data_IF_618732200151
#
_entry.id   IF_618732200151
#
_cell.length_a   1.000
_cell.length_b   1.000
_cell.length_c   1.000
_cell.angle_alpha   90.00
_cell.angle_beta   90.00
_cell.angle_gamma   90.00
#
_symmetry.space_group_name_H-M   'P 1'
#
loop_
_entity.id
_entity.type
_entity.pdbx_description
1 polymer ?
#
# COMPACT_ATOMS: atom_id res chain seq x y z
N UNK A 1 -28.52 16.59 -6.27
CA UNK A 1 -28.15 15.16 -6.29
C UNK A 1 -27.36 14.54 -5.95
N UNK A 2 -25.89 15.63 -4.91
CA UNK A 2 -25.31 14.83 -3.89
C UNK A 2 -25.47 14.51 -2.45
N UNK A 3 -26.90 15.46 -1.75
CA UNK A 3 -27.09 15.33 -0.58
C UNK A 3 -26.54 14.57 0.51
N UNK A 4 -26.75 12.88 -0.31
CA UNK A 4 -27.19 11.88 0.77
C UNK A 4 -25.65 10.89 0.71
N UNK A 5 -24.84 11.30 -0.40
CA UNK A 5 -23.44 10.21 -0.35
C UNK A 5 -22.86 11.20 1.72
N UNK A 6 -22.78 9.98 1.97
CA UNK A 6 -21.87 10.22 2.99
C UNK A 6 -20.42 9.56 2.93
N UNK A 7 -18.96 10.50 3.56
CA UNK A 7 -17.98 9.82 3.20
C UNK A 7 -17.62 8.08 3.75
N UNK A 8 -17.47 7.69 3.40
CA UNK A 8 -16.90 6.83 3.83
C UNK A 8 -15.23 6.96 4.80
N UNK A 9 -15.17 5.80 6.07
CA UNK A 9 -14.37 6.04 6.36
C UNK A 9 -12.44 5.71 5.81
N UNK A 10 -11.87 6.41 6.00
CA UNK A 10 -10.53 6.19 5.58
C UNK A 10 -10.17 4.71 5.45
N UNK A 11 -9.83 3.94 4.69
CA UNK A 11 -9.22 2.50 4.69
C UNK A 11 -7.75 2.73 5.91
N UNK A 12 -7.89 1.75 6.91
CA UNK A 12 -6.56 1.37 7.64
C UNK A 12 -5.44 1.05 7.01
N UNK A 13 -5.45 0.35 6.12
CA UNK A 13 -4.66 0.29 5.15
C UNK A 13 -3.57 1.22 4.54
N UNK A 14 -4.32 2.21 4.34
CA UNK A 14 -3.78 3.56 3.94
C UNK A 14 -2.95 4.75 4.71
N UNK A 15 -3.12 4.29 5.79
CA UNK A 15 -2.41 5.20 6.80
C UNK A 15 -1.42 4.50 7.27
N UNK A 16 -1.00 2.89 7.11
CA UNK A 16 0.16 2.01 7.02
C UNK A 16 1.17 1.91 6.22
N UNK A 17 0.18 3.06 4.73
CA UNK A 17 1.32 3.04 3.92
C UNK A 17 2.02 4.75 4.10
N UNK A 18 1.10 5.36 4.78
CA UNK A 18 1.30 7.11 4.65
C UNK A 18 2.35 6.71 5.66
N UNK A 19 2.54 5.96 7.25
CA UNK A 19 3.45 6.07 7.87
C UNK A 19 5.12 5.37 7.48
N UNK A 20 4.64 4.34 6.84
CA UNK A 20 5.78 4.41 5.85
C UNK A 20 6.86 4.59 5.22
N UNK A 21 5.96 5.83 4.47
CA UNK A 21 6.83 6.58 3.25
C UNK A 21 7.43 7.96 4.17
N UNK A 22 6.39 8.22 4.92
CA UNK A 22 7.31 9.03 5.72
C UNK A 22 8.26 9.05 6.84
N UNK A 23 8.51 7.26 6.56
CA UNK A 23 9.85 7.10 7.84
C UNK A 23 11.06 7.70 6.92
N UNK A 24 12.15 8.16 7.82
CA UNK A 24 13.63 8.43 6.73
C UNK A 24 14.07 7.43 6.55
N UNK A 25 14.40 5.96 7.95
CA UNK A 25 15.01 4.75 8.06
C UNK A 25 14.82 4.66 6.70
N UNK A 26 16.38 4.49 5.99
CA UNK A 26 16.91 3.29 5.04
C UNK A 26 16.76 2.48 5.11
N UNK A 27 16.81 1.55 6.23
CA UNK A 27 16.42 -0.26 5.97
C UNK A 27 14.79 -0.25 6.76
N UNK A 28 13.88 0.24 6.72
CA UNK A 28 12.58 0.24 6.67
C UNK A 28 12.17 -0.68 5.61
N UNK A 29 11.47 -1.68 6.13
CA UNK A 29 10.81 -3.17 5.67
C UNK A 29 8.68 -2.88 5.73
N UNK A 30 8.54 -2.96 4.87
CA UNK A 30 6.62 -2.97 4.83
C UNK A 30 6.70 -4.52 4.61
N UNK A 31 6.08 -4.90 5.97
CA UNK A 31 5.21 -6.41 5.93
C UNK A 31 3.61 -6.13 6.04
N UNK A 32 2.78 -5.01 5.99
CA UNK A 32 2.12 -4.96 6.36
C UNK A 32 0.60 -4.78 4.94
N UNK A 33 1.41 -4.49 3.89
CA UNK A 33 0.91 -5.02 2.46
C UNK A 33 1.25 -6.41 1.95
N UNK A 34 -0.24 -7.00 1.62
CA UNK A 34 -0.33 -8.78 1.32
C UNK A 34 0.06 -8.39 0.06
N UNK A 35 1.21 -8.16 -0.90
CA UNK A 35 1.87 -8.44 -2.59
C UNK A 35 2.73 -8.93 -2.54
N UNK A 36 2.90 -9.59 -3.44
CA UNK A 36 3.77 -10.83 -3.49
C UNK A 36 5.35 -9.76 -4.07
N UNK A 37 6.23 -10.13 -3.69
CA UNK A 37 7.34 -8.88 -4.03
C UNK A 37 8.58 -10.00 -4.71
N UNK A 38 9.41 -9.91 -5.51
CA UNK A 38 10.68 -11.06 -5.85
C UNK A 38 11.74 -10.92 -4.43
N UNK A 39 12.82 -11.10 -5.28
CA UNK A 39 14.05 -11.05 -4.55
C UNK A 39 14.64 -9.55 -4.61
N UNK A 40 14.04 -8.73 -5.34
CA UNK A 40 14.55 -6.92 -5.48
C UNK A 40 13.30 -6.56 -4.88
N UNK A 41 12.56 -7.04 -4.55
CA UNK A 41 11.67 -6.01 -3.50
C UNK A 41 10.65 -5.72 -4.79
N UNK A 42 10.19 -5.74 -6.50
CA UNK A 42 9.54 -5.59 -6.77
C UNK A 42 8.54 -6.23 -7.11
N UNK A 43 7.19 -5.91 -7.57
CA UNK A 43 6.12 -6.56 -7.66
C UNK A 43 6.07 -7.28 -9.39
N UNK A 44 6.54 -8.56 -9.39
CA UNK A 44 6.90 -9.05 -11.02
C UNK A 44 5.26 -9.11 -11.83
N UNK A 45 5.38 -8.71 -13.02
CA UNK A 45 4.38 -9.21 -13.91
C UNK A 45 4.97 -10.38 -14.43
N UNK A 46 3.88 -11.29 -14.31
CA UNK A 46 3.84 -12.94 -14.92
C UNK A 46 3.82 -12.43 -16.44
N UNK A 47 4.79 -13.04 -17.52
CA UNK A 47 3.63 -12.90 -18.64
C UNK A 47 3.05 -14.05 -18.84
N UNK A 48 2.24 -14.04 -19.98
CA UNK A 48 0.93 -14.90 -20.63
C UNK A 48 1.89 -15.65 -21.81
N UNK A 49 2.05 -17.30 -21.44
CA UNK A 49 2.34 -17.96 -22.49
C UNK A 49 1.87 -18.40 -23.47
#
# INVERSE_FOLDING_TARGET
MFKQITPSAADPIMSLMEAYLQDPNPKKVNLGIGLYYDRQGNIPLMQAG
#
